data_IF_844359954727
#
_entry.id   IF_844359954727
#
_cell.length_a   1.000
_cell.length_b   1.000
_cell.length_c   1.000
_cell.angle_alpha   90.00
_cell.angle_beta   90.00
_cell.angle_gamma   90.00
#
_symmetry.space_group_name_H-M   'P 1'
#
loop_
_entity.id
_entity.type
_entity.pdbx_description
1 polymer ?
#
# COMPACT_ATOMS: atom_id res chain seq x y z
N UNK A 1 49.69 4.79 52.41
CA UNK A 1 48.13 4.60 52.61
C UNK A 1 47.29 4.41 51.20
N UNK A 2 47.55 3.69 50.43
CA UNK A 2 46.24 3.02 50.56
C UNK A 2 45.07 3.41 49.85
N UNK A 3 44.24 2.41 48.89
CA UNK A 3 44.20 1.46 48.04
C UNK A 3 43.52 1.79 47.17
N UNK A 4 43.82 1.85 45.39
CA UNK A 4 43.28 0.01 44.61
C UNK A 4 41.58 -0.32 44.45
N UNK A 5 41.33 -0.94 43.23
CA UNK A 5 40.14 -1.30 42.34
C UNK A 5 39.14 -0.53 42.58
N UNK A 6 38.12 -0.35 41.44
CA UNK A 6 38.15 -0.86 39.91
C UNK A 6 37.05 -0.33 39.24
N UNK A 7 37.41 -0.51 38.01
CA UNK A 7 36.47 0.57 37.04
C UNK A 7 35.57 -1.13 36.84
N UNK A 8 34.69 -1.50 37.01
CA UNK A 8 34.11 -2.45 35.87
C UNK A 8 33.18 -2.36 34.99
N UNK A 9 32.68 -2.93 34.02
CA UNK A 9 32.24 -2.81 32.92
C UNK A 9 30.64 -2.54 33.02
N UNK A 10 30.28 -2.02 31.59
CA UNK A 10 28.58 -2.11 31.79
C UNK A 10 28.25 -2.86 31.99
N UNK A 11 27.00 -2.65 32.23
CA UNK A 11 25.79 -4.01 32.29
C UNK A 11 25.63 -4.75 30.72
N UNK A 12 25.95 -5.77 30.34
CA UNK A 12 25.63 -6.43 29.49
C UNK A 12 24.37 -6.97 29.84
N UNK A 13 23.04 -7.23 28.77
CA UNK A 13 22.04 -7.87 28.69
C UNK A 13 20.47 -6.81 29.00
N UNK A 14 20.60 -6.13 27.64
CA UNK A 14 19.32 -6.24 27.29
C UNK A 14 18.73 -7.61 27.00
N UNK A 15 17.95 -8.70 27.03
CA UNK A 15 17.79 -9.81 26.82
C UNK A 15 17.06 -9.43 24.71
N UNK A 16 18.43 -9.27 24.05
CA UNK A 16 18.46 -9.48 22.43
C UNK A 16 17.59 -11.23 22.47
N UNK A 17 16.54 -10.72 21.79
CA UNK A 17 15.06 -12.16 21.45
C UNK A 17 16.29 -13.35 20.81
N UNK A 18 17.03 -14.00 21.37
CA UNK A 18 17.57 -15.28 20.34
C UNK A 18 16.46 -16.18 20.33
N UNK A 19 16.20 -16.13 18.62
CA UNK A 19 15.50 -17.01 17.91
C UNK A 19 16.21 -18.17 17.96
N UNK A 20 15.47 -18.70 18.32
CA UNK A 20 15.87 -20.51 18.61
C UNK A 20 15.55 -21.17 17.11
N UNK A 21 16.16 -20.93 16.14
CA UNK A 21 15.73 -21.60 14.78
C UNK A 21 15.30 -22.85 15.11
N UNK A 22 15.83 -23.64 15.70
CA UNK A 22 15.15 -25.43 16.06
C UNK A 22 13.62 -24.99 16.11
N UNK A 23 13.33 -24.48 17.47
CA UNK A 23 12.23 -24.46 18.60
C UNK A 23 11.03 -23.53 17.48
N UNK A 24 11.14 -22.90 16.54
CA UNK A 24 10.13 -22.19 15.81
C UNK A 24 10.05 -23.28 14.47
N UNK A 25 10.88 -23.30 13.79
CA UNK A 25 10.69 -24.57 12.98
C UNK A 25 9.64 -25.73 13.39
N UNK A 26 9.91 -26.27 14.68
CA UNK A 26 9.12 -27.33 15.28
C UNK A 26 7.69 -26.75 15.50
N UNK A 27 7.49 -25.55 15.79
CA UNK A 27 6.39 -25.13 16.01
C UNK A 27 5.73 -24.68 14.79
N UNK A 28 6.39 -24.23 14.07
CA UNK A 28 5.85 -24.10 12.61
C UNK A 28 5.03 -25.28 11.87
N UNK A 29 6.10 -26.37 11.89
CA UNK A 29 5.85 -27.45 10.90
C UNK A 29 4.75 -28.49 11.60
N UNK A 30 4.49 -28.29 13.35
CA UNK A 30 3.28 -28.74 13.74
C UNK A 30 2.07 -27.68 13.62
N UNK A 31 2.25 -26.71 13.24
CA UNK A 31 1.03 -25.82 13.27
C UNK A 31 0.70 -26.16 11.77
N UNK A 32 1.04 -26.65 10.67
CA UNK A 32 1.29 -27.05 9.52
C UNK A 32 0.28 -28.66 9.27
N UNK A 33 0.78 -29.36 10.26
CA UNK A 33 0.20 -30.33 10.64
C UNK A 33 -1.73 -30.23 10.86
N UNK A 34 -1.79 -29.12 12.20
CA UNK A 34 -3.07 -29.05 12.27
C UNK A 34 -3.89 -28.37 12.02
N UNK A 35 -3.33 -27.70 10.95
CA UNK A 35 -4.21 -26.48 10.34
C UNK A 35 -4.52 -26.65 9.10
N UNK A 36 -5.31 -27.26 7.67
CA UNK A 36 -5.38 -27.86 6.64
C UNK A 36 -5.14 -26.41 5.46
N UNK A 37 -5.49 -25.41 5.60
CA UNK A 37 -5.36 -23.99 5.15
C UNK A 37 -4.11 -23.58 5.08
N UNK A 38 -3.50 -23.62 6.46
CA UNK A 38 -1.80 -22.80 6.55
C UNK A 38 -1.25 -24.16 6.07
N UNK A 39 -1.36 -26.01 5.83
CA UNK A 39 -0.50 -26.95 5.00
C UNK A 39 -0.69 -26.38 3.74
N UNK A 40 -1.77 -26.37 3.07
CA UNK A 40 -2.30 -25.50 1.66
C UNK A 40 -0.71 -24.48 1.08
N UNK A 41 -1.20 -23.75 1.66
CA UNK A 41 -0.26 -22.23 2.32
C UNK A 41 1.42 -22.44 2.11
N UNK A 42 1.70 -23.45 2.87
CA UNK A 42 3.16 -24.03 3.33
C UNK A 42 3.41 -24.44 1.96
N UNK A 43 2.37 -25.75 1.20
CA UNK A 43 3.10 -25.99 0.35
C UNK A 43 3.32 -25.38 -1.37
N UNK A 44 2.24 -24.04 -1.16
CA UNK A 44 2.46 -23.27 -2.38
C UNK A 44 3.96 -22.36 -2.35
N UNK A 45 4.08 -21.61 -1.33
CA UNK A 45 5.68 -21.19 -0.33
C UNK A 45 6.53 -22.09 -0.83
N UNK A 46 6.32 -23.50 -0.71
CA UNK A 46 7.62 -24.57 -0.84
C UNK A 46 7.94 -24.85 -2.39
N UNK A 47 6.70 -24.94 -2.89
CA UNK A 47 6.61 -24.88 -4.67
C UNK A 47 7.67 -23.63 -5.42
N UNK A 48 7.20 -22.52 -4.83
CA UNK A 48 7.26 -21.49 -5.45
C UNK A 48 9.02 -21.16 -5.02
N UNK A 49 9.46 -21.42 -3.59
CA UNK A 49 11.06 -21.18 -3.49
C UNK A 49 11.44 -22.22 -4.34
N UNK A 50 10.48 -23.37 -3.94
CA UNK A 50 11.81 -24.50 -5.15
C UNK A 50 11.77 -23.84 -6.86
N UNK A 51 10.69 -23.72 -7.00
CA UNK A 51 11.06 -23.11 -8.28
C UNK A 51 11.77 -21.73 -8.83
N UNK A 52 11.88 -21.08 -8.16
CA UNK A 52 13.37 -19.69 -7.84
C UNK A 52 14.35 -20.16 -7.34
N UNK A 53 15.20 -21.42 -7.17
CA UNK A 53 15.63 -21.78 -6.70
C UNK A 53 15.92 -22.59 -8.06
N UNK A 54 15.17 -23.72 -8.59
CA UNK A 54 15.57 -23.52 -9.81
C UNK A 54 15.82 -23.38 -11.16
N UNK A 55 15.44 -21.98 -11.32
CA UNK A 55 15.64 -20.92 -11.78
C UNK A 55 16.87 -20.06 -11.51
N UNK A 56 17.25 -20.10 -10.43
CA UNK A 56 18.45 -19.64 -10.20
C UNK A 56 19.91 -20.89 -10.42
N UNK A 57 19.68 -21.57 -9.98
CA UNK A 57 20.60 -23.07 -10.16
C UNK A 57 20.47 -23.18 -11.87
N UNK A 58 19.83 -23.46 -12.39
CA UNK A 58 19.99 -23.81 -13.84
C UNK A 58 20.47 -22.55 -15.04
N UNK A 59 20.89 -21.22 -14.17
CA UNK A 59 21.57 -20.42 -15.11
C UNK A 59 22.97 -19.74 -14.39
N UNK A 60 23.49 -20.87 -13.68
CA UNK A 60 24.46 -20.62 -12.53
C UNK A 60 25.53 -20.82 -13.68
N UNK A 61 26.13 -21.61 -14.88
CA UNK A 61 26.95 -22.08 -15.41
C UNK A 61 28.10 -20.57 -16.33
N UNK A 62 27.77 -19.61 -16.14
CA UNK A 62 28.44 -18.85 -16.34
C UNK A 62 28.70 -17.40 -14.86
N UNK A 63 29.63 -17.39 -14.40
CA UNK A 63 30.03 -16.37 -13.10
C UNK A 63 29.05 -14.94 -12.64
N UNK A 64 28.38 -15.10 -13.38
CA UNK A 64 27.31 -13.63 -13.53
C UNK A 64 25.71 -13.97 -13.29
N UNK A 65 24.97 -14.22 -11.92
CA UNK A 65 23.75 -13.88 -12.26
C UNK A 65 22.74 -13.34 -13.39
N UNK A 66 21.80 -13.76 -13.96
CA UNK A 66 21.12 -13.29 -15.01
C UNK A 66 20.65 -12.66 -14.44
N UNK A 67 20.17 -11.14 -15.65
CA UNK A 67 19.15 -10.45 -15.17
C UNK A 67 17.49 -11.42 -15.19
N UNK A 68 17.63 -12.34 -16.06
CA UNK A 68 16.20 -13.34 -15.92
C UNK A 68 15.78 -13.86 -14.26
N UNK A 69 17.25 -14.52 -13.89
CA UNK A 69 16.49 -14.41 -12.60
C UNK A 69 16.52 -13.97 -11.62
N UNK A 70 17.16 -12.57 -11.44
CA UNK A 70 16.60 -11.52 -10.59
C UNK A 70 15.66 -11.29 -10.85
N UNK A 71 14.63 -11.11 -11.85
CA UNK A 71 13.48 -10.81 -12.14
C UNK A 71 12.42 -12.34 -11.51
N UNK A 72 13.25 -13.10 -11.72
CA UNK A 72 12.44 -14.38 -10.98
C UNK A 72 12.20 -14.51 -9.80
N UNK A 73 13.40 -13.92 -8.81
CA UNK A 73 13.13 -14.02 -7.90
C UNK A 73 12.38 -12.47 -6.91
N UNK A 74 12.48 -11.49 -8.25
CA UNK A 74 11.52 -10.38 -7.19
C UNK A 74 10.31 -10.73 -7.89
N UNK A 75 9.63 -11.64 -8.73
CA UNK A 75 8.13 -12.31 -8.84
C UNK A 75 7.99 -13.09 -8.33
N UNK A 76 9.36 -14.17 -7.49
CA UNK A 76 8.58 -14.87 -6.69
C UNK A 76 8.29 -14.11 -5.09
N UNK A 77 8.73 -13.52 -4.62
CA UNK A 77 8.88 -12.52 -3.65
C UNK A 77 7.61 -11.50 -3.66
N UNK A 78 7.07 -10.89 -4.98
CA UNK A 78 6.10 -10.08 -4.74
C UNK A 78 4.96 -11.16 -5.04
N UNK A 79 4.46 -12.52 -5.44
CA UNK A 79 3.72 -13.71 -5.28
C UNK A 79 3.67 -14.23 -3.89
N UNK A 80 4.61 -14.37 -3.25
CA UNK A 80 4.65 -14.88 -1.72
C UNK A 80 4.02 -13.36 -0.97
N UNK A 81 4.76 -12.37 -1.17
CA UNK A 81 4.02 -11.08 -0.06
C UNK A 81 2.48 -11.15 -0.29
N UNK A 82 1.75 -11.56 -1.57
CA UNK A 82 0.27 -11.75 -1.62
C UNK A 82 -0.23 -12.89 -1.63
N UNK A 83 0.51 -13.63 -1.44
CA UNK A 83 0.30 -14.99 -0.55
C UNK A 83 -0.17 -15.23 1.13
N UNK A 84 0.93 -14.23 1.89
CA UNK A 84 0.82 -14.07 3.11
C UNK A 84 -0.09 -12.64 3.50
N UNK A 85 -0.48 -12.17 2.67
CA UNK A 85 -1.56 -10.80 3.08
C UNK A 85 -2.86 -12.11 2.64
N UNK A 86 -3.24 -12.69 1.92
CA UNK A 86 -4.06 -13.45 1.68
C UNK A 86 -5.09 -14.18 2.71
N UNK A 87 -3.39 -15.13 3.13
CA UNK A 87 -3.41 -15.75 4.65
C UNK A 87 -3.77 -15.28 5.77
N UNK A 88 -3.36 -14.05 5.80
CA UNK A 88 -4.15 -13.45 6.63
C UNK A 88 -5.38 -12.84 6.57
N UNK A 89 -5.51 -12.20 6.22
CA UNK A 89 -7.14 -11.92 5.42
C UNK A 89 -8.57 -12.94 5.60
N UNK A 90 -7.62 -14.34 5.30
CA UNK A 90 -8.51 -15.04 5.46
C UNK A 90 -8.81 -16.15 6.82
N UNK A 91 -7.74 -16.04 7.56
CA UNK A 91 -7.46 -16.48 8.65
C UNK A 91 -8.12 -15.72 9.92
N UNK A 92 -8.31 -14.03 9.46
CA UNK A 92 -9.03 -13.30 10.44
C UNK A 92 -10.34 -12.99 10.05
N UNK A 93 -10.86 -13.64 8.84
CA UNK A 93 -12.44 -13.74 8.36
C UNK A 93 -13.26 -13.43 9.35
N UNK A 94 -13.39 -14.65 10.04
CA UNK A 94 -14.48 -15.05 11.75
C UNK A 94 -14.60 -13.59 12.88
N UNK A 95 -13.47 -13.25 12.37
CA UNK A 95 -12.59 -11.89 13.74
C UNK A 95 -13.75 -10.74 13.22
N UNK A 96 -13.78 -10.64 11.57
CA UNK A 96 -14.05 -9.58 10.99
C UNK A 96 -15.77 -9.25 11.10
N UNK A 97 -15.96 -7.98 12.09
CA UNK A 97 -17.28 -7.78 12.40
C UNK A 97 -18.35 -7.24 11.21
N UNK A 98 -17.57 -6.73 10.29
CA UNK A 98 -17.60 -5.97 9.04
C UNK A 98 -17.79 -6.21 8.03
N UNK A 99 -18.44 -7.10 7.49
CA UNK A 99 -17.61 -8.09 5.96
C UNK A 99 -17.26 -7.04 4.99
N UNK A 100 -18.34 -5.63 4.58
CA UNK A 100 -18.39 -4.87 3.63
C UNK A 100 -16.44 -4.47 4.09
N UNK A 101 -16.00 -3.88 5.17
CA UNK A 101 -14.80 -3.41 5.30
C UNK A 101 -13.90 -4.49 4.55
N UNK A 102 -14.02 -5.99 5.18
CA UNK A 102 -13.34 -6.66 4.43
C UNK A 102 -12.92 -6.93 3.61
N UNK A 103 -14.16 -6.59 2.53
CA UNK A 103 -13.71 -6.64 1.24
C UNK A 103 -13.17 -5.24 0.66
N UNK A 104 -13.80 -4.23 1.08
CA UNK A 104 -12.96 -3.12 1.12
C UNK A 104 -11.43 -3.23 1.12
N UNK A 105 -10.92 -3.71 1.91
CA UNK A 105 -9.55 -3.55 2.74
C UNK A 105 -8.83 -4.99 1.56
N UNK A 106 -9.41 -5.95 1.37
CA UNK A 106 -9.23 -6.76 -0.33
C UNK A 106 -9.25 -6.17 -1.31
N UNK A 107 -10.09 -5.18 -2.06
CA UNK A 107 -10.06 -4.40 -3.04
C UNK A 107 -8.96 -3.36 -2.78
N UNK A 108 -8.72 -3.15 -1.76
CA UNK A 108 -7.71 -1.77 -1.65
C UNK A 108 -6.43 -3.05 -1.67
N UNK A 109 -6.20 -3.73 -1.13
CA UNK A 109 -4.58 -4.71 -1.57
C UNK A 109 -4.69 -5.40 -2.95
N UNK A 110 -5.57 -5.27 -3.75
CA UNK A 110 -5.92 -5.79 -5.26
C UNK A 110 -4.92 -4.90 -6.05
N UNK A 111 -5.79 -3.91 -5.72
CA UNK A 111 -5.80 -2.18 -6.52
C UNK A 111 -4.26 -2.07 -6.49
N UNK A 112 -3.75 -2.34 -5.13
CA UNK A 112 -2.39 -1.33 -5.17
C UNK A 112 -1.35 -2.48 -5.40
N UNK A 113 -1.97 -3.67 -5.57
CA UNK A 113 -1.15 -5.04 -6.60
C UNK A 113 -0.89 -4.53 -7.82
N UNK A 114 -2.25 -4.07 -8.58
CA UNK A 114 -2.43 -3.81 -9.75
C UNK A 114 -1.47 -2.31 -10.27
N UNK A 115 -1.70 -1.11 -9.01
CA UNK A 115 -1.16 0.08 -9.45
C UNK A 115 0.70 -0.44 -8.98
N UNK A 116 1.02 -1.49 -8.79
CA UNK A 116 2.54 -1.74 -8.25
C UNK A 116 2.93 -2.44 -9.98
N UNK A 117 2.45 -2.92 -10.20
CA UNK A 117 2.58 -3.72 -12.04
C UNK A 117 2.11 -2.95 -12.64
N UNK A 118 2.03 -1.47 -12.58
CA UNK A 118 2.11 -0.65 -13.59
C UNK A 118 3.55 -0.09 -13.87
N UNK A 119 3.47 0.48 -12.08
CA UNK A 119 4.88 1.33 -12.23
C UNK A 119 5.95 0.17 -12.01
N UNK A 120 6.79 -1.02 -12.28
CA UNK A 120 7.12 -1.77 -13.00
C UNK A 120 7.48 -1.82 -14.53
N UNK A 121 5.77 -1.56 -15.23
CA UNK A 121 5.75 -1.56 -16.59
C UNK A 121 6.34 -0.21 -17.09
N UNK A 122 6.15 0.98 -16.31
CA UNK A 122 6.25 2.39 -16.23
C UNK A 122 7.95 2.03 -16.03
N UNK A 123 8.69 1.63 -15.29
CA UNK A 123 10.28 1.39 -15.37
C UNK A 123 10.61 1.15 -16.78
N UNK A 124 10.05 0.07 -17.41
CA UNK A 124 10.45 -1.16 -18.35
C UNK A 124 10.72 -0.14 -19.50
N UNK A 125 8.96 0.45 -19.76
CA UNK A 125 9.44 2.25 -20.43
C UNK A 125 10.52 3.32 -20.76
N UNK A 126 11.13 3.87 -19.17
CA UNK A 126 12.12 4.42 -18.98
C UNK A 126 13.50 3.74 -19.24
N UNK A 127 13.14 2.23 -19.15
CA UNK A 127 14.39 1.68 -19.29
C UNK A 127 14.64 2.01 -21.53
N UNK A 128 13.54 1.83 -21.87
CA UNK A 128 13.77 1.97 -23.42
C UNK A 128 14.35 3.00 -23.74
N UNK A 129 14.00 4.61 -22.69
CA UNK A 129 14.13 5.51 -23.31
C UNK A 129 15.45 6.12 -23.42
N UNK A 130 16.09 4.92 -22.10
CA UNK A 130 17.87 5.63 -21.91
C UNK A 130 18.21 5.26 -23.06
N UNK A 131 18.17 3.82 -23.88
CA UNK A 131 18.22 3.27 -24.69
C UNK A 131 18.60 3.93 -26.50
N UNK A 132 17.23 4.45 -26.52
CA UNK A 132 16.82 5.49 -27.70
C UNK A 132 17.87 7.17 -27.40
N UNK A 133 17.87 7.36 -26.01
CA UNK A 133 18.60 8.56 -26.14
C UNK A 133 20.02 8.44 -26.15
N UNK A 134 20.54 7.11 -25.76
CA UNK A 134 22.36 6.81 -26.40
C UNK A 134 22.17 6.68 -27.72
N UNK A 135 21.24 6.13 -29.02
CA UNK A 135 20.91 6.10 -29.80
C UNK A 135 21.37 7.51 -30.84
N UNK A 136 20.61 8.09 -29.85
CA UNK A 136 20.90 10.16 -30.09
C UNK A 136 21.66 10.64 -29.98
N UNK A 137 22.57 10.62 -29.11
CA UNK A 137 23.87 10.76 -28.43
C UNK A 137 24.89 10.07 -29.23
N UNK A 138 24.89 9.19 -29.41
CA UNK A 138 26.05 8.75 -30.63
C UNK A 138 25.74 9.37 -32.34
N UNK A 139 24.27 9.48 -32.13
CA UNK A 139 23.96 10.23 -33.59
C UNK A 139 24.32 11.45 -33.54
N UNK A 140 24.77 12.43 -32.57
CA UNK A 140 25.21 13.58 -32.66
C UNK A 140 26.56 13.60 -32.63
N UNK A 141 27.41 12.86 -31.99
CA UNK A 141 28.82 12.48 -32.01
C UNK A 141 29.03 12.06 -33.04
N UNK A 142 28.79 10.96 -34.00
CA UNK A 142 28.69 10.89 -35.41
C UNK A 142 28.78 12.13 -36.57
N UNK A 143 27.72 12.87 -36.42
CA UNK A 143 27.45 14.51 -36.79
C UNK A 143 28.92 14.78 -37.12
N UNK A 144 29.29 14.94 -35.56
CA UNK A 144 30.47 16.15 -34.95
C UNK A 144 31.75 15.28 -36.05
N UNK A 145 31.88 14.29 -36.01
CA UNK A 145 33.27 13.20 -36.70
C UNK A 145 32.92 13.68 -38.00
N UNK A 146 31.75 13.43 -39.11
CA UNK A 146 31.78 13.42 -40.26
C UNK A 146 31.51 14.50 -40.77
N UNK A 147 30.87 16.05 -39.67
CA UNK A 147 31.29 17.75 -40.40
C UNK A 147 32.81 17.95 -40.23
N UNK A 148 33.47 16.92 -39.15
CA UNK A 148 35.19 17.56 -38.90
C UNK A 148 36.00 17.06 -40.45
N UNK A 149 35.64 15.89 -40.80
CA UNK A 149 35.96 15.32 -42.01
C UNK A 149 35.62 16.05 -43.36
N UNK A 150 34.26 16.70 -42.99
CA UNK A 150 33.88 17.08 -44.09
C UNK A 150 34.41 18.66 -44.72
N UNK A 151 34.79 19.23 -43.40
CA UNK A 151 35.55 20.09 -43.65
C UNK A 151 37.26 20.61 -44.08
N UNK A 152 37.76 19.23 -43.54
CA UNK A 152 38.93 18.87 -44.54
C UNK A 152 39.14 18.60 -45.72
N UNK A 153 38.52 18.04 -45.80
CA UNK A 153 38.27 17.64 -47.39
C UNK A 153 37.48 18.27 -48.73
N UNK A 154 37.52 19.74 -48.26
CA UNK A 154 37.17 20.71 -48.98
C UNK A 154 35.65 20.44 -49.03
N UNK A 155 34.80 21.46 -50.19
CA UNK A 155 33.31 21.63 -50.70
C UNK A 155 32.91 21.10 -51.57
N UNK A 156 33.33 19.32 -51.35
CA UNK A 156 32.72 18.66 -52.10
C UNK A 156 31.16 18.18 -52.15
N UNK A 157 30.76 18.20 -52.89
CA UNK A 157 28.99 18.35 -52.33
C UNK A 157 28.31 16.98 -52.39
N UNK A 158 29.04 15.91 -52.81
CA UNK A 158 29.39 14.36 -52.71
C UNK A 158 29.10 13.67 -50.90
N UNK A 159 30.00 14.93 -50.15
CA UNK A 159 30.01 14.43 -48.66
C UNK A 159 28.95 14.49 -48.21
N UNK A 160 28.43 13.18 -47.59
CA UNK A 160 27.13 13.29 -46.42
C UNK A 160 27.43 12.74 -45.22
N UNK A 161 26.43 12.32 -44.39
CA UNK A 161 25.98 11.98 -43.39
C UNK A 161 25.84 10.74 -43.35
N UNK A 162 26.25 9.32 -43.37
CA UNK A 162 25.50 8.49 -43.59
C UNK A 162 25.58 7.47 -42.00
N UNK A 163 26.30 7.39 -41.23
CA UNK A 163 26.81 7.10 -40.19
C UNK A 163 25.98 8.18 -39.40
N UNK A 164 25.59 9.07 -39.40
CA UNK A 164 24.71 9.94 -38.86
C UNK A 164 23.06 9.71 -39.06
N UNK A 165 22.62 9.09 -40.53
CA UNK A 165 21.67 8.78 -41.03
C UNK A 165 21.42 7.28 -40.73
N UNK A 166 22.14 6.32 -40.58
CA UNK A 166 21.86 5.38 -40.05
C UNK A 166 21.65 5.21 -38.75
N UNK A 167 21.98 5.81 -37.47
CA UNK A 167 21.54 5.90 -36.32
C UNK A 167 20.76 7.24 -36.10
N UNK A 168 19.54 7.63 -36.93
CA UNK A 168 18.81 8.58 -36.36
C UNK A 168 17.59 7.28 -36.91
N UNK A 169 18.07 6.88 -38.52
CA UNK A 169 17.26 5.33 -38.41
C UNK A 169 16.63 4.42 -37.45
N UNK A 170 18.21 3.98 -36.74
CA UNK A 170 17.87 2.67 -35.79
C UNK A 170 17.03 3.58 -34.31
N UNK A 171 17.05 4.72 -34.14
CA UNK A 171 16.10 5.64 -33.27
C UNK A 171 14.48 5.94 -33.54
N UNK A 172 14.72 5.92 -35.29
CA UNK A 172 12.66 5.61 -35.35
C UNK A 172 12.52 3.85 -35.44
N UNK A 173 13.46 3.50 -35.49
CA UNK A 173 12.81 1.89 -35.89
C UNK A 173 12.60 1.75 -34.28
N UNK A 174 13.63 2.15 -32.88
CA UNK A 174 13.20 1.98 -31.73
C UNK A 174 11.86 2.42 -31.36
N UNK A 175 11.13 3.46 -32.18
CA UNK A 175 9.50 4.02 -31.72
C UNK A 175 9.95 4.33 -30.40
N UNK A 176 8.34 4.83 -30.02
CA UNK A 176 8.35 5.61 -28.69
C UNK A 176 8.12 4.66 -27.44
N UNK A 177 8.93 4.24 -26.59
CA UNK A 177 8.78 3.74 -25.36
C UNK A 177 7.62 3.67 -24.96
N UNK A 178 6.76 4.50 -24.90
CA UNK A 178 5.17 4.46 -23.90
C UNK A 178 4.33 3.94 -25.04
N UNK A 179 4.31 2.81 -25.30
CA UNK A 179 3.14 1.91 -26.49
C UNK A 179 1.37 2.17 -26.25
N UNK A 180 0.58 1.94 -27.04
CA UNK A 180 -0.43 2.31 -26.34
C UNK A 180 -1.03 1.19 -25.49
N UNK A 181 -0.42 0.05 -25.45
CA UNK A 181 -0.67 -0.55 -24.43
C UNK A 181 -0.43 -0.34 -22.81
N UNK A 182 0.94 0.66 -22.48
CA UNK A 182 1.05 1.22 -21.74
C UNK A 182 -0.20 2.21 -21.31
N UNK A 183 -0.77 3.22 -22.22
CA UNK A 183 -1.69 3.81 -21.91
C UNK A 183 -2.62 3.32 -21.22
N UNK A 184 -3.47 2.10 -22.17
CA UNK A 184 -4.59 1.28 -21.73
C UNK A 184 -4.26 0.81 -20.45
N UNK A 185 -3.29 -0.13 -20.00
CA UNK A 185 -2.92 -0.31 -18.33
C UNK A 185 -3.31 1.04 -17.92
N UNK A 186 -2.65 2.12 -18.19
CA UNK A 186 -2.79 3.48 -17.76
C UNK A 186 -4.18 3.83 -17.05
N UNK A 187 -4.62 3.83 -17.96
CA UNK A 187 -6.28 4.17 -17.74
C UNK A 187 -7.11 2.96 -16.72
N UNK A 188 -7.13 2.08 -16.61
CA UNK A 188 -7.79 1.35 -15.89
C UNK A 188 -7.21 1.13 -14.88
N UNK A 189 -5.32 1.34 -14.60
CA UNK A 189 -5.39 1.65 -13.10
C UNK A 189 -5.75 3.22 -12.46
N UNK A 190 -5.75 3.92 -13.24
CA UNK A 190 -6.60 5.30 -12.92
C UNK A 190 -8.07 5.10 -12.80
N UNK A 191 -8.63 4.26 -13.18
CA UNK A 191 -9.82 4.80 -12.88
C UNK A 191 -10.46 3.45 -11.78
N UNK A 192 -9.67 1.90 -11.72
CA UNK A 192 -9.60 1.72 -10.33
C UNK A 192 -8.95 2.46 -9.70
N UNK A 193 -7.96 3.21 -9.50
CA UNK A 193 -8.04 4.01 -7.91
C UNK A 193 -8.97 5.06 -7.72
N UNK A 194 -9.43 5.69 -8.59
CA UNK A 194 -10.49 6.48 -8.21
C UNK A 194 -11.87 5.86 -7.93
N UNK A 195 -12.08 4.80 -8.48
CA UNK A 195 -13.58 3.91 -8.03
C UNK A 195 -13.13 3.31 -6.52
N UNK A 196 -11.90 2.69 -6.34
CA UNK A 196 -11.31 2.63 -4.72
C UNK A 196 -11.77 3.81 -4.03
N UNK A 197 -11.29 4.74 -4.03
CA UNK A 197 -11.45 5.87 -3.48
C UNK A 197 -12.51 6.54 -3.04
N UNK A 198 -13.52 6.41 -3.94
CA UNK A 198 -15.24 6.70 -3.68
C UNK A 198 -16.07 5.61 -3.22
N UNK A 199 -15.55 4.39 -2.77
CA UNK A 199 -16.00 3.77 -2.10
C UNK A 199 -15.41 3.94 -0.58
N UNK A 200 -14.09 4.10 -0.32
CA UNK A 200 -13.78 4.27 0.81
C UNK A 200 -14.46 5.60 1.13
N UNK A 201 -14.35 6.41 0.82
CA UNK A 201 -15.48 8.14 0.87
C UNK A 201 -16.64 7.42 1.68
N UNK A 202 -17.44 6.71 1.01
CA UNK A 202 -18.44 6.40 1.25
C UNK A 202 -18.53 5.76 2.60
N UNK A 203 -17.64 4.32 2.50
CA UNK A 203 -17.81 4.14 3.81
C UNK A 203 -17.36 4.69 4.96
N UNK A 204 -16.21 5.57 4.77
CA UNK A 204 -16.01 6.63 6.04
C UNK A 204 -17.51 7.65 6.22
N UNK A 205 -18.26 8.36 5.31
CA UNK A 205 -18.98 9.15 5.61
C UNK A 205 -20.31 7.84 6.16
N UNK A 206 -20.33 6.93 6.01
CA UNK A 206 -21.81 5.93 6.42
C UNK A 206 -20.86 5.73 7.84
N UNK A 207 -19.59 5.52 8.46
CA UNK A 207 -19.16 5.33 9.54
C UNK A 207 -19.15 6.45 10.40
N UNK A 208 -19.09 7.65 9.70
CA UNK A 208 -19.03 9.37 10.65
C UNK A 208 -20.36 8.87 11.28
N UNK A 209 -21.29 8.75 10.11
CA UNK A 209 -23.20 8.97 10.47
C UNK A 209 -23.23 8.08 11.40
N UNK A 210 -22.69 6.66 11.71
CA UNK A 210 -22.45 5.71 12.76
C UNK A 210 -22.35 6.28 14.24
N UNK A 211 -21.45 7.15 14.38
CA UNK A 211 -20.29 7.72 15.17
C UNK A 211 -21.22 8.72 15.86
N UNK A 212 -21.89 9.69 15.08
CA UNK A 212 -22.63 10.91 15.24
C UNK A 212 -24.37 9.94 15.77
N UNK A 213 -24.83 9.05 15.13
CA UNK A 213 -26.56 8.34 15.58
C UNK A 213 -25.93 8.06 17.00
N UNK A 214 -24.59 7.35 17.45
CA UNK A 214 -24.61 6.98 18.83
C UNK A 214 -24.60 8.04 19.68
N UNK A 215 -23.82 8.72 19.38
CA UNK A 215 -23.53 10.07 20.46
C UNK A 215 -25.05 10.52 20.82
N UNK A 216 -25.59 10.84 19.78
CA UNK A 216 -27.48 11.18 20.16
C UNK A 216 -27.73 9.97 20.84
N UNK A 217 -28.07 8.34 20.75
CA UNK A 217 -28.59 7.91 21.38
C UNK A 217 -28.03 7.03 22.87
N UNK A 218 -26.73 7.32 22.93
CA UNK A 218 -25.86 7.72 24.61
C UNK A 218 -26.60 8.43 25.36
N UNK A 219 -27.25 9.31 24.83
CA UNK A 219 -27.66 10.75 25.47
C UNK A 219 -29.19 10.19 25.96
N UNK A 220 -30.00 9.61 25.11
CA UNK A 220 -31.24 9.10 25.19
C UNK A 220 -31.36 8.04 26.15
N UNK A 221 -30.71 7.08 26.03
CA UNK A 221 -30.07 5.94 26.64
C UNK A 221 -29.90 5.94 28.36
N UNK A 222 -29.35 7.70 28.60
CA UNK A 222 -28.67 7.61 29.85
C UNK A 222 -30.21 8.24 30.16
N UNK A 223 -30.97 8.94 29.34
CA UNK A 223 -32.27 10.21 29.70
C UNK A 223 -33.02 8.57 30.24
N UNK A 224 -33.28 7.89 29.56
CA UNK A 224 -34.67 6.71 29.76
C UNK A 224 -34.20 5.97 30.93
N UNK A 225 -33.14 5.52 31.12
CA UNK A 225 -32.58 4.62 32.08
C UNK A 225 -32.70 5.71 34.02
N UNK A 226 -32.35 7.03 33.61
CA UNK A 226 -32.31 8.11 34.36
C UNK A 226 -34.03 7.89 35.15
N UNK A 227 -35.02 8.13 34.22
CA UNK A 227 -36.31 8.10 34.14
C UNK A 227 -36.95 6.07 34.92
N UNK A 228 -36.55 5.52 34.22
CA UNK A 228 -36.98 4.39 35.08
C UNK A 228 -36.33 4.38 36.27
N UNK A 229 -35.08 4.82 36.66
CA UNK A 229 -34.80 4.62 37.66
C UNK A 229 -35.10 5.35 39.09
N UNK A 230 -35.48 6.40 38.32
CA UNK A 230 -36.56 7.74 39.11
C UNK A 230 -37.66 7.05 39.80
N UNK A 231 -38.55 6.51 38.33
CA UNK A 231 -39.85 6.01 38.92
C UNK A 231 -39.78 5.02 39.81
N UNK A 232 -38.60 3.98 39.51
CA UNK A 232 -38.60 2.86 40.54
C UNK A 232 -38.25 2.89 42.23
N UNK A 233 -37.45 4.02 42.49
CA UNK A 233 -36.79 4.64 43.54
C UNK A 233 -39.04 5.25 44.28
N UNK A 234 -39.05 6.03 43.49
CA UNK A 234 -40.97 5.97 43.60
C UNK A 234 -41.87 5.22 44.04
N UNK A 235 -41.88 4.40 43.14
CA UNK A 235 -42.78 3.56 43.23
C UNK A 235 -42.32 2.21 44.83
N UNK A 236 -40.94 2.03 44.91
CA UNK A 236 -40.39 1.48 45.84
C UNK A 236 -40.42 2.26 47.21
N UNK A 237 -40.58 3.64 47.75
CA UNK A 237 -40.79 3.93 48.62
C UNK A 237 -42.57 3.95 48.64
N UNK A 238 -43.45 4.15 47.96
CA UNK A 238 -44.94 4.43 48.01
C UNK A 238 -45.24 2.74 48.66
N UNK A 239 -44.36 1.97 48.06
CA UNK A 239 -45.01 0.48 48.74
C UNK A 239 -44.17 0.27 49.87
N UNK A 240 -43.24 0.73 50.26
CA UNK A 240 -42.66 0.90 51.88
C UNK A 240 -43.35 1.47 52.67
N UNK A 241 -43.97 3.12 52.10
CA UNK A 241 -45.25 3.49 52.89
C UNK A 241 -46.67 3.10 53.57
N UNK A 242 -46.65 2.33 52.62
CA UNK A 242 -48.37 1.47 52.83
C UNK A 242 -47.95 0.19 53.52
N UNK A 243 -46.56 -0.37 53.76
CA UNK A 243 -46.43 -1.60 54.34
C UNK A 243 -46.08 -1.30 56.04
N UNK A 244 -45.16 -0.18 56.32
CA UNK A 244 -44.66 0.01 57.81
C UNK A 244 -44.68 1.89 57.89
N UNK A 245 -45.00 1.97 59.33
CA UNK A 245 -44.78 3.35 59.74
C UNK A 245 -43.41 4.20 59.38
N UNK A 246 -42.50 3.31 59.67
CA UNK A 246 -40.84 4.53 59.58
C UNK A 246 -40.63 4.99 57.71
N UNK A 247 -41.21 5.24 57.45
CA UNK A 247 -40.73 5.53 56.11
C UNK A 247 -39.48 6.22 56.01
N UNK A 248 -38.78 6.73 56.45
CA UNK A 248 -37.67 7.16 56.63
C UNK A 248 -36.42 6.08 56.75
N UNK A 249 -36.90 5.40 56.76
CA UNK A 249 -35.95 4.18 56.77
C UNK A 249 -35.63 3.32 55.86
N UNK A 250 -36.54 3.06 54.80
CA UNK A 250 -36.89 2.59 53.53
C UNK A 250 -36.13 3.64 52.51
N UNK A 251 -36.32 5.05 52.68
CA UNK A 251 -36.20 6.09 51.77
C UNK A 251 -34.51 6.00 51.78
N UNK A 252 -33.53 6.08 52.80
CA UNK A 252 -32.37 5.62 52.93
C UNK A 252 -31.59 4.76 52.30
N UNK A 253 -32.75 3.35 52.66
CA UNK A 253 -32.19 2.10 51.92
C UNK A 253 -32.26 2.56 50.81
N UNK A 254 -33.54 2.49 49.86
CA UNK A 254 -33.48 3.05 48.60
C UNK A 254 -32.72 3.91 48.05
N UNK A 255 -32.18 5.07 48.68
CA UNK A 255 -31.13 6.11 48.40
C UNK A 255 -29.49 5.09 48.04
N UNK A 256 -29.69 4.21 48.91
CA UNK A 256 -28.33 3.49 48.90
C UNK A 256 -28.01 2.44 47.76
N UNK A 257 -29.23 2.12 46.90
CA UNK A 257 -29.13 1.34 45.71
C UNK A 257 -27.93 1.49 44.87
N UNK A 258 -27.17 0.65 44.45
CA UNK A 258 -26.00 0.72 43.58
C UNK A 258 -26.15 0.94 41.92
N UNK A 259 -26.55 2.42 41.96
CA UNK A 259 -26.91 3.01 40.64
C UNK A 259 -25.17 3.11 40.00
N UNK A 260 -24.37 2.68 40.80
CA UNK A 260 -22.56 2.79 39.71
C UNK A 260 -22.60 1.59 38.61
N UNK A 261 -23.16 0.49 39.14
CA UNK A 261 -22.97 -1.12 38.74
C UNK A 261 -23.60 -0.78 37.40
N UNK A 262 -24.87 -0.67 37.07
CA UNK A 262 -25.42 -0.87 35.74
C UNK A 262 -24.98 0.78 34.77
N UNK A 263 -25.02 2.06 35.73
CA UNK A 263 -24.71 2.63 34.64
C UNK A 263 -22.74 2.96 34.01
N UNK A 264 -22.11 1.96 34.78
CA UNK A 264 -20.77 1.26 34.77
C UNK A 264 -20.65 0.44 33.15
N UNK A 265 -21.48 -0.25 33.51
CA UNK A 265 -22.38 -1.04 32.15
C UNK A 265 -22.55 -0.68 30.81
N UNK A 266 -23.63 0.10 31.29
CA UNK A 266 -23.67 0.69 29.68
C UNK A 266 -22.63 1.79 29.57
N UNK A 267 -21.96 2.30 29.76
CA UNK A 267 -20.81 2.96 29.46
C UNK A 267 -19.77 2.06 28.88
N UNK A 268 -20.18 1.04 29.34
CA UNK A 268 -18.55 0.11 28.78
C UNK A 268 -19.20 -0.51 27.64
N UNK A 269 -19.89 -0.61 27.75
CA UNK A 269 -21.05 -1.27 26.36
C UNK A 269 -20.83 0.06 25.18
N UNK A 270 -21.29 1.28 25.49
CA UNK A 270 -21.05 2.40 24.56
C UNK A 270 -19.36 2.42 24.33
N UNK A 271 -18.70 2.13 25.47
CA UNK A 271 -16.92 2.57 25.03
C UNK A 271 -16.78 1.90 23.81
N UNK A 272 -16.91 0.17 23.92
CA UNK A 272 -16.51 -0.58 23.06
C UNK A 272 -16.99 -1.16 21.62
N UNK A 273 -18.52 -0.15 22.03
CA UNK A 273 -19.15 -0.34 20.57
C UNK A 273 -18.05 1.07 19.71
N UNK A 274 -18.30 2.02 20.27
CA UNK A 274 -17.48 3.20 19.94
C UNK A 274 -15.88 2.94 19.50
N UNK A 275 -15.15 2.46 19.95
CA UNK A 275 -14.01 1.94 19.76
C UNK A 275 -13.68 0.79 18.57
N UNK A 276 -14.64 0.26 18.59
CA UNK A 276 -14.97 -0.95 17.34
C UNK A 276 -15.30 0.12 16.04
N UNK A 277 -16.35 0.64 15.93
CA UNK A 277 -16.36 1.98 14.66
C UNK A 277 -15.22 2.95 14.47
N UNK A 278 -14.79 3.31 15.59
CA UNK A 278 -13.65 4.09 15.60
C UNK A 278 -11.92 3.36 14.71
N UNK A 279 -11.96 2.54 15.10
CA UNK A 279 -11.37 1.04 14.31
C UNK A 279 -11.11 1.21 12.82
N UNK A 280 -12.37 0.88 12.50
CA UNK A 280 -12.97 0.83 11.11
C UNK A 280 -13.12 2.35 10.55
N UNK A 281 -13.61 3.00 10.84
CA UNK A 281 -13.10 4.67 10.37
C UNK A 281 -11.90 5.34 10.08
N UNK A 282 -10.91 5.12 11.14
CA UNK A 282 -9.60 5.06 10.73
C UNK A 282 -8.83 4.18 9.68
N UNK A 283 -9.11 2.68 9.84
CA UNK A 283 -8.69 1.76 8.74
C UNK A 283 -9.13 2.64 7.00
N UNK A 284 -10.52 2.61 7.09
CA UNK A 284 -11.39 3.36 5.96
C UNK A 284 -10.07 4.71 5.64
N UNK A 285 -10.23 5.64 6.70
CA UNK A 285 -9.88 6.94 6.77
C UNK A 285 -7.96 6.98 6.43
N UNK A 286 -7.17 5.97 6.57
CA UNK A 286 -5.56 5.63 6.44
C UNK A 286 -5.68 4.93 4.93
N UNK A 287 -6.48 4.33 4.61
CA UNK A 287 -7.03 3.71 3.31
C UNK A 287 -7.39 5.14 2.24
N UNK A 288 -8.16 5.86 2.52
CA UNK A 288 -8.56 7.02 2.00
C UNK A 288 -7.05 8.03 1.16
N UNK A 289 -6.59 8.30 2.57
CA UNK A 289 -5.18 9.03 2.75
C UNK A 289 -4.39 8.26 1.21
N UNK A 290 -3.74 7.25 1.89
CA UNK A 290 -2.96 6.58 0.71
C UNK A 290 -3.40 6.09 -0.60
N UNK A 291 -4.83 6.50 -0.99
CA UNK A 291 -5.68 6.04 -2.78
C UNK A 291 -5.55 7.94 -2.95
N UNK A 292 -6.32 8.30 -2.23
CA UNK A 292 -6.40 9.87 -3.01
C UNK A 292 -5.29 11.14 -2.41
N UNK A 293 -4.60 11.38 -1.41
CA UNK A 293 -2.99 12.39 -1.24
C UNK A 293 -1.49 12.05 -1.84
N UNK A 294 -2.09 10.56 -2.35
CA UNK A 294 -0.46 9.70 -2.27
C UNK A 294 -0.55 9.03 -4.24
N UNK A 295 -1.13 8.32 -3.75
CA UNK A 295 -1.34 7.41 -4.98
C UNK A 295 -1.49 7.91 -6.57
N UNK A 296 -3.34 8.53 -5.95
CA UNK A 296 -3.58 8.93 -7.09
C UNK A 296 -2.97 10.33 -7.84
N UNK A 297 -2.54 11.14 -6.88
CA UNK A 297 -1.33 12.46 -6.92
C UNK A 297 -0.38 11.79 -7.83
N UNK A 298 0.24 10.86 -7.33
CA UNK A 298 1.49 10.20 -8.28
C UNK A 298 1.27 9.98 -9.66
N UNK A 299 -0.12 9.41 -9.97
CA UNK A 299 -0.61 8.98 -11.34
C UNK A 299 -0.78 10.06 -11.85
N UNK A 300 -1.25 11.63 -11.78
CA UNK A 300 -1.83 12.59 -12.34
C UNK A 300 -0.02 13.24 -12.91
N UNK A 301 0.83 13.26 -12.03
CA UNK A 301 2.20 13.67 -12.08
C UNK A 301 2.66 12.86 -13.60
N UNK A 302 2.44 11.46 -13.02
CA UNK A 302 2.84 10.49 -13.66
C UNK A 302 2.51 10.70 -15.70
N UNK A 303 0.67 11.23 -15.78
CA UNK A 303 0.61 11.15 -16.53
C UNK A 303 0.67 12.57 -17.53
N UNK A 304 1.16 13.83 -16.35
CA UNK A 304 1.09 14.99 -17.41
C UNK A 304 2.48 15.00 -17.75
N UNK A 305 3.20 14.27 -17.40
CA UNK A 305 4.92 13.72 -17.64
C UNK A 305 5.07 13.41 -18.90
N UNK A 306 4.37 11.71 -18.56
CA UNK A 306 3.98 10.87 -19.99
C UNK A 306 3.56 11.80 -21.26
N UNK A 307 2.27 12.81 -21.24
CA UNK A 307 1.91 13.29 -21.89
C UNK A 307 2.85 14.54 -22.39
N UNK A 308 3.68 14.95 -21.57
CA UNK A 308 5.06 16.06 -22.61
C UNK A 308 5.89 15.57 -22.62
N UNK A 309 5.89 14.10 -22.21
CA UNK A 309 7.54 13.30 -22.90
C UNK A 309 7.36 12.95 -24.24
N UNK A 310 5.83 12.07 -24.56
CA UNK A 310 5.59 11.95 -25.70
C UNK A 310 5.58 13.15 -27.05
N UNK A 311 5.62 13.84 -26.67
CA UNK A 311 5.06 15.38 -27.31
C UNK A 311 6.44 15.31 -28.05
N UNK A 312 7.57 15.14 -26.81
CA UNK A 312 8.97 15.85 -27.12
C UNK A 312 9.44 13.94 -28.27
N UNK A 313 9.16 13.20 -27.31
CA UNK A 313 10.10 11.79 -28.43
C UNK A 313 9.19 12.08 -29.76
N UNK A 314 8.51 13.16 -30.55
CA UNK A 314 7.03 13.03 -31.70
C UNK A 314 8.01 14.09 -32.13
N UNK A 315 8.44 14.96 -31.63
CA UNK A 315 9.44 16.23 -31.87
C UNK A 315 10.65 15.79 -32.60
N UNK A 316 11.51 15.21 -31.71
CA UNK A 316 12.50 13.96 -31.80
C UNK A 316 12.11 13.26 -33.47
N UNK A 317 11.44 12.82 -32.97
CA UNK A 317 11.34 11.85 -34.79
C UNK A 317 11.09 12.53 -35.98
N UNK A 318 10.02 13.57 -35.73
CA UNK A 318 9.88 14.34 -37.40
C UNK A 318 10.89 14.97 -37.40
N UNK A 319 12.46 15.20 -36.28
CA UNK A 319 13.64 15.96 -37.28
C UNK A 319 14.25 14.93 -37.47
N UNK A 320 14.16 13.75 -36.75
CA UNK A 320 14.88 12.47 -37.52
C UNK A 320 14.46 11.94 -38.90
N UNK A 321 12.63 12.21 -39.07
CA UNK A 321 12.67 11.98 -40.36
C UNK A 321 12.71 13.03 -41.31
N UNK A 322 12.82 14.31 -41.02
CA UNK A 322 13.30 15.41 -41.79
C UNK A 322 14.30 15.66 -42.56
N UNK A 323 15.62 14.94 -41.69
CA UNK A 323 17.00 14.56 -42.25
C UNK A 323 17.17 13.90 -43.63
N UNK A 324 15.89 12.95 -43.91
CA UNK A 324 16.29 12.54 -44.67
C UNK A 324 16.38 13.27 -46.43
N UNK A 325 16.10 14.60 -46.22
CA UNK A 325 16.19 15.89 -47.58
C UNK A 325 17.50 15.99 -48.27
N UNK A 326 18.71 15.74 -47.86
CA UNK A 326 20.11 15.70 -48.12
C UNK A 326 20.76 16.41 -46.92
N UNK A 327 21.99 17.18 -47.21
CA UNK A 327 23.21 17.27 -46.12
C UNK A 327 22.53 18.67 -45.52
N UNK A 328 21.68 19.40 -45.89
CA UNK A 328 21.04 20.71 -45.06
C UNK A 328 19.96 20.11 -44.21
N UNK A 329 19.07 19.32 -44.91
CA UNK A 329 18.21 18.78 -43.54
C UNK A 329 18.90 17.97 -42.49
N UNK A 330 19.83 17.05 -42.77
CA UNK A 330 20.46 16.82 -41.81
C UNK A 330 21.15 17.72 -40.48
N UNK A 331 21.90 18.80 -41.26
CA UNK A 331 22.40 19.95 -40.50
C UNK A 331 21.49 20.34 -39.70
N UNK A 332 20.22 20.97 -39.99
CA UNK A 332 19.27 21.29 -39.52
C UNK A 332 18.53 20.04 -38.34
N UNK A 333 18.54 19.12 -38.54
CA UNK A 333 17.41 18.24 -37.94
C UNK A 333 18.22 18.12 -36.73
N UNK A 334 19.56 17.73 -37.18
CA UNK A 334 20.52 17.64 -35.80
C UNK A 334 20.69 18.95 -34.72
N UNK A 335 20.48 19.46 -35.30
CA UNK A 335 20.43 20.72 -34.47
C UNK A 335 19.38 20.55 -33.57
N UNK A 336 18.01 20.58 -34.39
CA UNK A 336 16.88 20.77 -33.34
C UNK A 336 16.99 19.29 -32.29
N UNK A 337 16.96 18.32 -33.06
CA UNK A 337 17.84 16.81 -32.00
C UNK A 337 18.55 17.53 -30.43
N UNK A 338 19.42 17.89 -30.37
CA UNK A 338 20.10 18.29 -29.67
C UNK A 338 19.87 19.40 -29.03
N UNK A 339 18.95 20.51 -29.33
CA UNK A 339 18.53 21.44 -28.57
C UNK A 339 17.43 20.51 -27.62
N UNK A 340 16.90 19.56 -28.20
CA UNK A 340 15.68 18.71 -27.04
C UNK A 340 15.69 17.51 -26.49
N UNK A 341 17.12 16.80 -26.96
CA UNK A 341 17.34 15.47 -26.33
C UNK A 341 17.20 15.66 -24.94
N UNK A 342 18.27 16.76 -24.47
CA UNK A 342 18.35 16.73 -23.30
C UNK A 342 17.51 17.09 -22.26
N UNK A 343 16.02 18.16 -22.58
CA UNK A 343 15.07 18.80 -22.35
C UNK A 343 13.98 17.11 -22.02
N UNK A 344 13.76 16.00 -23.11
CA UNK A 344 12.91 15.03 -23.10
C UNK A 344 13.94 13.79 -22.07
N UNK A 345 15.16 14.20 -21.68
CA UNK A 345 15.41 12.88 -21.25
C UNK A 345 15.45 13.71 -19.79
N UNK A 346 15.81 14.83 -19.46
CA UNK A 346 15.01 15.17 -17.95
C UNK A 346 14.13 15.07 -17.34
N UNK A 347 12.55 14.94 -19.01
CA UNK A 347 11.75 14.92 -18.09
C UNK A 347 11.54 12.91 -17.50
N UNK A 348 12.14 12.43 -18.68
CA UNK A 348 12.38 11.21 -17.73
C UNK A 348 12.52 10.65 -16.56
N UNK A 349 13.92 11.17 -16.27
CA UNK A 349 14.33 10.93 -14.90
C UNK A 349 13.46 11.75 -13.72
N UNK A 350 12.50 12.54 -14.21
CA UNK A 350 11.81 13.49 -13.29
C UNK A 350 10.53 11.88 -13.28
N UNK A 351 10.29 11.18 -14.44
CA UNK A 351 9.35 10.64 -14.36
C UNK A 351 9.76 9.10 -13.54
N UNK A 352 11.01 8.90 -13.38
CA UNK A 352 11.64 7.96 -12.62
C UNK A 352 11.18 7.82 -11.38
N UNK A 353 11.73 9.42 -10.61
CA UNK A 353 11.62 9.29 -9.39
C UNK A 353 9.60 9.34 -9.02
N UNK A 354 9.15 9.78 -10.01
CA UNK A 354 7.68 9.46 -9.36
C UNK A 354 7.08 8.25 -9.97
N UNK A 355 7.89 7.41 -10.37
CA UNK A 355 7.61 5.95 -10.64
C UNK A 355 8.36 5.58 -9.32
N UNK A 356 9.45 5.63 -8.68
CA UNK A 356 9.79 5.16 -7.66
C UNK A 356 8.97 5.46 -6.36
N UNK A 357 8.57 7.03 -6.36
CA UNK A 357 7.61 7.59 -5.03
C UNK A 357 5.97 6.31 -5.09
N UNK A 358 5.83 5.99 -6.29
CA UNK A 358 4.62 5.53 -6.20
C UNK A 358 4.97 3.94 -6.05
N UNK A 359 5.79 3.40 -6.18
CA UNK A 359 6.04 1.97 -5.29
C UNK A 359 6.27 2.43 -3.83
N UNK A 360 6.86 2.87 -3.87
CA UNK A 360 7.21 3.69 -2.22
C UNK A 360 5.72 3.72 -1.46
N UNK A 361 5.09 4.60 -1.74
CA UNK A 361 3.97 4.74 -1.23
C UNK A 361 3.21 3.81 -1.11
N UNK A 362 3.15 2.97 -2.36
CA UNK A 362 2.10 1.73 -2.07
C UNK A 362 2.60 0.53 -1.06
N UNK A 363 3.71 0.42 -0.78
CA UNK A 363 4.01 -0.27 0.45
C UNK A 363 4.12 0.21 1.60
N UNK A 364 4.28 1.33 2.04
CA UNK A 364 3.99 2.07 2.96
C UNK A 364 2.42 1.91 3.35
N UNK A 365 1.85 2.33 2.48
CA UNK A 365 0.49 2.35 2.25
C UNK A 365 -0.31 0.53 2.64
N UNK A 366 0.42 -0.50 1.95
CA UNK A 366 -0.10 -1.76 2.64
C UNK A 366 0.63 -2.28 4.34
N UNK A 367 1.54 -1.86 4.29
CA UNK A 367 1.86 -2.20 5.50
C UNK A 367 1.02 -1.79 6.34
N UNK A 368 0.86 0.29 6.75
CA UNK A 368 -0.13 0.38 7.24
C UNK A 368 -1.09 -0.22 7.72
N UNK A 369 -1.76 -0.33 6.17
CA UNK A 369 -2.91 -1.32 6.66
C UNK A 369 -2.87 -2.27 7.14
N UNK A 370 -1.90 -3.58 6.70
CA UNK A 370 -1.51 -4.86 7.67
C UNK A 370 -1.55 -4.50 8.80
N UNK A 371 -0.62 -3.37 9.51
CA UNK A 371 -0.62 -3.26 11.15
C UNK A 371 -1.97 -3.39 11.18
N UNK A 372 -3.19 -2.09 10.81
CA UNK A 372 -4.31 -1.53 11.58
C UNK A 372 -5.00 -3.09 11.54
N UNK A 373 -4.83 -4.14 10.53
CA UNK A 373 -5.60 -5.06 10.43
C UNK A 373 -5.32 -5.86 11.63
N UNK A 374 -3.96 -6.02 11.82
CA UNK A 374 -3.07 -7.01 12.87
C UNK A 374 -3.22 -6.62 14.13
N UNK A 375 -3.86 -5.46 14.65
CA UNK A 375 -3.88 -4.84 15.97
C UNK A 375 -5.94 -5.18 16.27
N UNK A 376 -6.60 -5.54 15.81
CA UNK A 376 -7.72 -6.10 15.91
C UNK A 376 -7.30 -7.17 16.74
N UNK A 377 -8.37 -6.87 17.90
CA UNK A 377 -8.01 -7.90 18.96
C UNK A 377 -8.93 -9.00 18.65
N UNK A 378 -8.38 -10.27 18.51
CA UNK A 378 -9.22 -11.68 18.28
C UNK A 378 -10.29 -11.51 19.23
N UNK A 379 -11.59 -11.57 18.51
CA UNK A 379 -12.98 -11.54 19.53
C UNK A 379 -12.74 -12.60 21.43
N UNK A 380 -12.39 -11.40 22.25
CA UNK A 380 -12.55 -12.46 23.45
C UNK A 380 -13.85 -12.94 23.54
N UNK A 381 -13.66 -14.47 23.36
CA UNK A 381 -15.04 -15.16 24.03
C UNK A 381 -15.56 -14.85 26.02
N UNK A 382 -16.65 -14.68 25.65
CA UNK A 382 -17.71 -13.99 26.48
C UNK A 382 -17.08 -14.96 27.75
N UNK A 383 -15.58 -14.80 28.07
CA UNK A 383 -15.95 -15.87 29.70
C UNK A 383 -17.43 -15.15 30.35
N UNK A 384 -18.14 -16.40 30.89
CA UNK A 384 -19.32 -16.03 31.62
C UNK A 384 -20.16 -15.07 31.41
N UNK A 385 -21.52 -15.84 30.64
CA UNK A 385 -22.58 -14.68 31.11
C UNK A 385 -23.32 -15.05 33.13
N UNK A 386 -23.42 -13.95 33.38
CA UNK A 386 -24.11 -13.66 34.84
C UNK A 386 -25.34 -14.92 34.50
N UNK A 387 -25.59 -15.91 35.24
CA UNK A 387 -26.86 -16.30 35.04
C UNK A 387 -27.96 -15.98 36.43
N UNK A 388 -28.69 -15.50 35.42
CA UNK A 388 -29.84 -14.89 36.15
C UNK A 388 -30.69 -16.24 37.25
N UNK A 389 -29.79 -16.16 38.24
CA UNK A 389 -30.34 -16.96 39.34
C UNK A 389 -29.20 -16.73 40.48
N UNK A 390 -29.57 -15.62 41.22
CA UNK A 390 -29.32 -15.29 42.37
C UNK A 390 -30.09 -13.95 43.33
N UNK A 391 -30.79 -13.66 42.68
CA UNK A 391 -32.10 -12.86 43.53
C UNK A 391 -33.54 -13.65 43.32
N UNK A 392 -33.60 -14.70 44.22
CA UNK A 392 -35.04 -14.78 45.43
C UNK A 392 -34.99 -15.56 46.04
N UNK A 393 -35.30 -15.55 46.98
CA UNK A 393 -35.25 -16.76 48.74
C UNK A 393 -33.70 -16.69 49.57
N UNK A 394 -33.95 -16.18 50.77
CA UNK A 394 -32.83 -15.89 51.75
C UNK A 394 -33.11 -14.72 52.46
#
# INVERSE_FOLDING_TARGET
MGNMFGKGPPPADSPAERFDISADLVSYLSACERDPDFRAFDSTLRDRTTRAIHSVAANLDGRTLSLDCLREVTVCFHDMNHQVVNFILESKRDVWKDPDLLDLVKEYLDNSRHTMSFCTALESSLHRVHYSHSILKFALQKFHEETTQIQNLGSDPTLSYPMTLEQLKLFKDAGNPFTEKFFSQFRVIYTKQESMLRKLREKKRRLDKRLQRRKCWRRISNAIFASVFVSALICSVVAAAVTAPPVVAALAAAAAAPLGSVGKWINNLWKKYESEVRRERDAVSAMGAWSEYVVLQDLHSINALVDRFVVGVEGLMGAADFAGGGREAVEMAVEEIRRNVEGVMEIAEVLSVHADECKKHIRMGRAVILQKINEQPAAAVPSSSPSPSCLFFG
#
